data_IF_051171719063
#
_entry.id   IF_051171719063
#
_cell.length_a   1.000
_cell.length_b   1.000
_cell.length_c   1.000
_cell.angle_alpha   90.00
_cell.angle_beta   90.00
_cell.angle_gamma   90.00
#
_symmetry.space_group_name_H-M   'P 1'
#
loop_
_entity.id
_entity.type
_entity.pdbx_description
1 polymer ?
#
# COMPACT_ATOMS: atom_id res chain seq x y z
N UNK A 1 -38.03 26.89 -68.94
CA UNK A 1 -37.04 28.40 -69.31
C UNK A 1 -36.01 27.83 -68.84
N UNK A 2 -35.17 27.08 -69.55
CA UNK A 2 -33.48 27.43 -69.40
C UNK A 2 -32.43 27.38 -68.25
N UNK A 3 -31.71 26.87 -68.45
CA UNK A 3 -30.56 26.17 -69.48
C UNK A 3 -29.57 26.13 -68.56
N UNK A 4 -28.66 24.95 -68.34
CA UNK A 4 -27.41 24.35 -68.77
C UNK A 4 -26.23 25.32 -68.85
N UNK A 5 -25.00 24.54 -68.21
CA UNK A 5 -24.07 24.76 -68.82
C UNK A 5 -23.08 24.23 -67.55
N UNK A 6 -22.62 23.16 -67.17
CA UNK A 6 -21.27 22.27 -67.64
C UNK A 6 -20.04 23.14 -67.92
N UNK A 7 -19.20 22.77 -66.98
CA UNK A 7 -17.77 22.55 -67.58
C UNK A 7 -17.05 21.57 -66.28
N UNK A 8 -16.56 20.48 -66.60
CA UNK A 8 -15.66 19.73 -65.92
C UNK A 8 -14.08 20.58 -65.62
N UNK A 9 -13.51 19.96 -64.95
CA UNK A 9 -11.90 20.38 -64.55
C UNK A 9 -11.50 19.35 -63.56
N UNK A 10 -10.95 18.37 -64.40
CA UNK A 10 -10.16 16.73 -63.62
C UNK A 10 -8.68 17.38 -63.48
N UNK A 11 -8.51 17.07 -62.07
CA UNK A 11 -7.21 17.22 -61.30
C UNK A 11 -6.65 15.96 -60.27
N UNK A 12 -6.73 14.91 -60.64
CA UNK A 12 -5.89 13.82 -59.96
C UNK A 12 -5.00 14.35 -59.11
N UNK A 13 -4.69 14.53 -58.01
CA UNK A 13 -3.72 14.70 -56.60
C UNK A 13 -3.52 13.55 -56.11
N UNK A 14 -2.70 12.73 -56.45
CA UNK A 14 -2.30 11.41 -55.60
C UNK A 14 -1.04 11.82 -54.72
N UNK A 15 -1.67 11.71 -53.65
CA UNK A 15 -0.92 11.72 -52.33
C UNK A 15 -0.95 10.18 -51.49
N UNK A 16 0.56 9.96 -51.89
CA UNK A 16 0.94 8.97 -51.50
C UNK A 16 1.25 9.19 -49.97
N UNK A 17 0.06 9.17 -49.16
CA UNK A 17 0.43 8.84 -47.31
C UNK A 17 1.29 7.74 -47.60
N UNK A 18 2.81 7.49 -46.65
CA UNK A 18 3.37 6.42 -45.78
C UNK A 18 2.70 6.56 -44.66
N UNK A 19 2.36 5.16 -44.47
CA UNK A 19 1.85 4.83 -43.36
C UNK A 19 3.09 5.29 -41.99
N UNK A 20 2.67 5.79 -40.57
CA UNK A 20 3.65 5.64 -40.07
C UNK A 20 4.35 4.37 -39.89
N UNK A 21 5.74 4.68 -39.49
CA UNK A 21 6.76 3.16 -38.92
C UNK A 21 5.41 3.09 -37.34
N UNK A 22 5.36 1.22 -37.34
CA UNK A 22 4.90 0.39 -36.97
C UNK A 22 5.62 0.70 -35.80
N UNK A 23 6.28 1.53 -34.39
CA UNK A 23 7.16 1.22 -33.10
C UNK A 23 6.46 -0.10 -32.47
N UNK A 24 6.88 -1.19 -32.91
CA UNK A 24 6.65 -2.54 -32.29
C UNK A 24 7.62 -2.23 -31.02
N UNK A 25 7.51 -1.76 -30.04
CA UNK A 25 7.64 -1.85 -28.76
C UNK A 25 6.83 -2.23 -28.00
N UNK A 26 6.44 -3.59 -28.00
CA UNK A 26 6.02 -4.41 -27.01
C UNK A 26 7.35 -4.63 -25.88
N UNK A 27 7.07 -3.75 -25.06
CA UNK A 27 7.43 -3.98 -24.03
C UNK A 27 6.20 -4.75 -23.05
N UNK A 28 6.99 -6.11 -23.04
CA UNK A 28 6.75 -7.46 -22.45
C UNK A 28 6.76 -6.72 -21.07
N UNK A 29 5.70 -6.41 -19.92
CA UNK A 29 5.54 -6.08 -19.19
C UNK A 29 5.64 -7.23 -18.42
N UNK A 30 7.01 -7.36 -17.46
CA UNK A 30 7.07 -9.35 -16.77
C UNK A 30 6.12 -9.11 -15.66
N UNK A 31 5.67 -10.04 -15.92
CA UNK A 31 4.67 -10.60 -15.27
C UNK A 31 5.19 -10.56 -13.37
N UNK A 32 4.35 -9.80 -12.37
CA UNK A 32 5.21 -9.30 -11.10
C UNK A 32 5.88 -10.72 -10.31
N UNK A 33 6.69 -10.99 -9.77
CA UNK A 33 6.77 -12.09 -9.00
C UNK A 33 6.39 -11.97 -8.01
N UNK A 34 5.89 -13.62 -7.85
CA UNK A 34 4.73 -13.29 -6.43
C UNK A 34 6.05 -13.43 -5.06
N UNK A 35 6.12 -12.41 -4.25
CA UNK A 35 6.38 -12.16 -3.15
C UNK A 35 6.06 -13.22 -2.07
N UNK A 36 6.64 -14.28 -1.84
CA UNK A 36 5.94 -15.64 -0.96
C UNK A 36 6.30 -14.74 0.30
N UNK A 37 7.28 -14.61 0.82
CA UNK A 37 7.99 -14.46 1.94
C UNK A 37 8.83 -13.13 1.71
N UNK A 38 8.89 -12.14 3.22
CA UNK A 38 9.92 -11.46 3.48
C UNK A 38 11.40 -11.38 3.38
N UNK A 39 12.21 -10.62 2.32
CA UNK A 39 13.30 -10.51 2.12
C UNK A 39 13.51 -10.91 3.22
N UNK A 40 13.88 -10.42 4.23
CA UNK A 40 14.61 -10.18 5.44
C UNK A 40 14.19 -11.77 6.38
N UNK A 41 12.78 -12.36 5.74
CA UNK A 41 12.49 -13.36 6.44
C UNK A 41 11.62 -12.71 7.59
N UNK A 42 11.06 -13.94 8.33
CA UNK A 42 10.35 -13.67 9.59
C UNK A 42 10.34 -13.45 10.61
N UNK A 43 10.47 -12.39 11.15
CA UNK A 43 11.10 -12.69 12.30
C UNK A 43 10.27 -12.75 13.52
N UNK A 44 10.64 -13.43 14.42
CA UNK A 44 10.38 -13.62 15.57
C UNK A 44 9.17 -13.07 16.58
N UNK A 45 8.20 -13.81 16.72
CA UNK A 45 6.96 -12.47 17.59
C UNK A 45 7.42 -12.19 18.81
N UNK A 46 7.55 -10.61 19.22
CA UNK A 46 7.79 -10.46 20.58
C UNK A 46 7.00 -10.41 21.37
N UNK A 47 6.89 -10.85 22.53
CA UNK A 47 6.04 -11.01 23.70
C UNK A 47 7.07 -10.71 25.16
N UNK A 48 7.87 -10.46 25.14
CA UNK A 48 8.47 -9.65 26.49
C UNK A 48 8.94 -8.26 26.28
N UNK A 49 8.67 -7.72 26.95
CA UNK A 49 8.94 -6.38 27.59
C UNK A 49 10.50 -5.94 26.94
N UNK A 50 11.58 -6.40 27.33
CA UNK A 50 13.29 -6.10 27.04
C UNK A 50 12.65 -6.15 25.46
N UNK A 51 12.00 -7.39 24.71
CA UNK A 51 12.34 -6.98 23.08
C UNK A 51 11.48 -5.86 22.38
N UNK A 52 10.36 -5.55 23.35
CA UNK A 52 9.08 -4.12 22.95
C UNK A 52 10.39 -3.12 23.24
N UNK A 53 10.75 -3.08 24.11
CA UNK A 53 11.60 -1.93 24.15
C UNK A 53 13.19 -1.59 23.53
N UNK A 54 13.63 -2.63 22.84
CA UNK A 54 14.64 -2.69 21.65
C UNK A 54 13.47 -2.29 20.11
N UNK A 55 12.33 -2.84 20.39
CA UNK A 55 11.72 -2.24 19.09
C UNK A 55 11.76 -1.51 19.37
N UNK A 56 10.70 -0.88 20.23
CA UNK A 56 10.35 0.44 20.28
C UNK A 56 11.73 1.75 19.91
N UNK A 57 12.53 1.38 20.48
CA UNK A 57 14.32 2.16 20.08
C UNK A 57 14.55 1.86 18.21
N UNK A 58 14.38 0.91 17.97
CA UNK A 58 14.56 1.10 16.69
C UNK A 58 13.75 1.61 15.62
N UNK A 59 12.22 1.71 16.25
CA UNK A 59 10.86 2.02 15.41
C UNK A 59 11.42 3.59 15.55
N UNK A 60 11.88 4.03 16.63
CA UNK A 60 12.16 5.50 16.88
C UNK A 60 13.17 6.02 16.13
N UNK A 61 14.32 5.01 15.60
CA UNK A 61 15.44 5.88 15.01
C UNK A 61 15.29 5.16 13.64
N UNK A 62 14.25 4.95 13.05
CA UNK A 62 13.51 4.42 11.54
C UNK A 62 13.17 5.68 10.96
N UNK A 63 13.22 5.54 9.61
CA UNK A 63 12.89 6.72 8.57
C UNK A 63 11.45 6.75 7.78
N UNK A 64 11.01 7.71 7.59
CA UNK A 64 9.95 7.64 6.72
C UNK A 64 8.44 7.08 7.44
N UNK A 65 7.99 6.87 6.41
CA UNK A 65 6.53 6.24 7.31
C UNK A 65 6.69 4.89 7.84
N UNK A 66 5.34 4.64 8.75
CA UNK A 66 4.94 3.30 9.30
C UNK A 66 4.32 2.20 8.78
N UNK A 67 4.20 1.43 7.79
CA UNK A 67 3.52 0.22 7.61
C UNK A 67 2.73 -0.48 8.83
N UNK A 68 1.49 -0.35 9.29
CA UNK A 68 1.19 -1.35 10.70
C UNK A 68 -0.61 -2.43 9.86
N UNK A 69 -0.44 -3.34 10.57
CA UNK A 69 -1.29 -4.15 10.51
C UNK A 69 -1.97 -4.76 11.90
N UNK A 70 -2.77 -5.48 11.69
CA UNK A 70 -3.64 -5.64 13.21
C UNK A 70 -4.42 -7.82 12.78
N UNK A 71 -4.07 -7.95 13.21
CA UNK A 71 -4.82 -9.40 13.20
C UNK A 71 -5.88 -9.46 14.27
N UNK A 72 -7.04 -9.92 14.34
CA UNK A 72 -8.47 -9.67 15.01
C UNK A 72 -8.93 -11.35 14.85
N UNK A 73 -8.85 -11.65 16.41
CA UNK A 73 -10.22 -13.48 15.98
C UNK A 73 -11.55 -12.70 15.49
N UNK A 74 -11.86 -12.39 14.32
CA UNK A 74 -13.21 -11.92 13.90
C UNK A 74 -14.01 -12.82 14.28
N UNK A 75 -13.64 -14.02 14.13
CA UNK A 75 -14.65 -15.31 13.40
C UNK A 75 -15.35 -16.22 14.38
N UNK A 76 -14.49 -15.72 15.99
CA UNK A 76 -14.86 -16.77 17.28
C UNK A 76 -15.68 -16.02 18.45
N UNK A 77 -15.34 -14.74 18.50
CA UNK A 77 -15.31 -14.33 19.66
C UNK A 77 -16.19 -12.42 19.44
N UNK A 78 -16.46 -12.05 19.88
CA UNK A 78 -17.17 -10.74 19.86
C UNK A 78 -16.67 -9.52 20.38
N UNK A 79 -15.26 -9.89 20.31
CA UNK A 79 -14.41 -9.06 20.62
C UNK A 79 -13.22 -8.41 19.23
N UNK A 80 -13.28 -7.08 19.83
CA UNK A 80 -12.21 -6.44 18.73
C UNK A 80 -10.52 -6.38 18.48
N UNK A 81 -10.23 -7.14 20.24
CA UNK A 81 -9.08 -7.17 20.59
C UNK A 81 -8.10 -7.56 19.25
N UNK A 82 -6.95 -7.40 19.10
CA UNK A 82 -5.97 -7.52 18.53
C UNK A 82 -5.17 -8.54 18.88
N UNK A 83 -4.30 -9.94 18.19
CA UNK A 83 -4.02 -11.12 18.84
C UNK A 83 -2.44 -10.99 17.94
N UNK A 84 -2.30 -9.68 17.18
CA UNK A 84 -1.04 -9.85 16.43
C UNK A 84 -0.72 -8.64 15.69
N UNK A 85 0.20 -7.52 16.03
CA UNK A 85 0.77 -6.26 15.71
C UNK A 85 1.59 -6.68 15.29
N UNK A 86 1.28 -6.01 13.64
CA UNK A 86 2.54 -6.11 12.53
C UNK A 86 2.83 -4.65 12.31
N UNK A 87 4.56 -4.53 12.23
CA UNK A 87 5.11 -2.96 11.56
C UNK A 87 5.65 -3.16 10.70
N UNK A 88 6.11 -2.14 10.11
CA UNK A 88 7.65 -2.25 9.60
C UNK A 88 7.74 -0.68 8.94
N UNK A 89 9.16 -0.21 9.01
CA UNK A 89 9.73 0.72 9.12
C UNK A 89 10.94 0.85 8.34
N UNK A 90 10.97 1.60 7.42
CA UNK A 90 12.82 1.75 7.03
C UNK A 90 14.00 1.73 8.26
N UNK A 91 14.81 1.26 8.00
CA UNK A 91 16.01 0.97 9.34
C UNK A 91 15.74 0.29 10.08
N UNK A 92 14.34 0.17 10.66
CA UNK A 92 13.80 -0.33 11.93
C UNK A 92 13.25 -1.51 11.38
N UNK A 93 13.09 -2.44 10.24
CA UNK A 93 12.93 -3.41 9.40
C UNK A 93 11.15 -4.02 9.39
N UNK A 94 11.15 -5.13 10.17
CA UNK A 94 9.88 -5.91 10.57
C UNK A 94 9.65 -6.26 12.05
N UNK A 95 8.16 -5.60 12.49
CA UNK A 95 7.96 -6.20 13.81
C UNK A 95 7.04 -7.06 13.90
N UNK A 96 7.18 -8.10 14.40
CA UNK A 96 5.57 -9.04 14.73
C UNK A 96 5.45 -9.09 16.20
N UNK A 97 4.19 -8.24 17.04
CA UNK A 97 4.52 -7.75 18.50
C UNK A 97 2.66 -9.24 18.93
N UNK A 98 2.90 -9.78 19.67
CA UNK A 98 1.89 -10.45 20.21
C UNK A 98 1.34 -9.10 21.54
N UNK A 99 -0.13 -8.57 21.55
CA UNK A 99 -0.73 -8.06 22.10
C UNK A 99 -1.43 -8.59 23.59
N UNK A 100 -1.25 -9.85 23.82
CA UNK A 100 -1.53 -10.28 24.66
C UNK A 100 -0.64 -10.66 25.75
N UNK A 101 0.32 -10.84 25.47
CA UNK A 101 2.00 -10.75 26.10
C UNK A 101 2.16 -9.33 26.80
N UNK A 102 2.43 -8.59 25.49
CA UNK A 102 2.60 -7.21 25.40
C UNK A 102 1.14 -6.23 25.33
N UNK A 103 0.87 -6.15 26.32
CA UNK A 103 -0.82 -5.48 26.48
C UNK A 103 -1.07 -3.88 26.42
N UNK A 104 -0.10 -3.32 26.68
CA UNK A 104 0.44 -2.00 26.58
C UNK A 104 1.56 -1.49 25.70
N UNK A 105 0.94 -0.61 24.85
CA UNK A 105 1.66 -0.39 23.15
C UNK A 105 2.15 1.37 23.26
N UNK A 106 1.26 1.81 24.18
CA UNK A 106 1.39 3.67 24.50
C UNK A 106 2.87 4.04 24.18
N UNK A 107 3.83 3.54 25.04
CA UNK A 107 4.84 3.87 24.67
C UNK A 107 5.85 3.66 22.78
N UNK A 108 5.05 2.58 22.33
CA UNK A 108 5.61 2.77 20.70
C UNK A 108 4.51 3.28 19.95
N UNK A 109 3.06 3.88 20.35
CA UNK A 109 2.81 4.45 19.77
C UNK A 109 3.16 6.15 20.05
N UNK A 110 3.51 6.23 21.28
CA UNK A 110 4.17 7.61 21.33
C UNK A 110 5.46 7.87 20.41
N UNK A 111 6.34 6.88 20.53
CA UNK A 111 7.96 7.02 19.70
C UNK A 111 7.54 7.10 18.23
N UNK A 112 5.89 6.87 17.79
CA UNK A 112 5.68 7.12 16.09
C UNK A 112 4.45 7.92 16.60
N UNK A 113 4.69 8.98 17.15
CA UNK A 113 3.44 10.01 16.99
C UNK A 113 3.63 11.41 16.08
N UNK A 114 4.87 11.67 15.99
CA UNK A 114 4.90 12.09 14.49
C UNK A 114 5.26 11.47 13.03
N UNK A 115 5.26 10.08 13.18
CA UNK A 115 5.16 9.28 11.85
C UNK A 115 3.92 9.46 11.33
N UNK A 116 3.98 9.16 10.16
CA UNK A 116 3.00 9.05 9.09
C UNK A 116 2.11 7.74 9.26
N UNK A 117 1.47 6.77 9.57
CA UNK A 117 1.05 5.72 9.54
C UNK A 117 0.50 5.48 7.99
N UNK A 118 0.74 3.88 7.77
CA UNK A 118 -0.13 3.44 6.47
C UNK A 118 -0.48 2.34 6.86
N UNK A 119 -1.50 1.85 6.50
CA UNK A 119 -2.65 1.26 6.90
C UNK A 119 -3.51 1.05 5.31
N UNK A 120 -3.92 -0.38 5.59
CA UNK A 120 -5.27 -0.89 4.28
C UNK A 120 -6.65 -1.02 5.03
N UNK A 121 -7.48 -0.55 4.28
CA UNK A 121 -8.84 -0.26 5.06
C UNK A 121 -8.69 0.22 6.61
N UNK A 122 -8.22 1.01 7.22
CA UNK A 122 -7.65 1.65 8.32
C UNK A 122 -8.71 1.28 9.76
N UNK A 123 -9.62 1.82 8.89
CA UNK A 123 -10.95 1.72 9.85
C UNK A 123 -11.42 0.71 10.64
N UNK A 124 -10.71 -0.69 10.02
CA UNK A 124 -10.65 -1.53 10.68
C UNK A 124 -10.17 -2.18 11.83
N UNK A 125 -8.45 -1.48 11.72
CA UNK A 125 -7.71 -1.63 12.28
C UNK A 125 -7.45 -0.79 13.61
N UNK A 126 -7.86 0.42 13.66
CA UNK A 126 -7.95 2.05 14.39
C UNK A 126 -8.71 1.42 15.78
N UNK A 127 -9.77 0.54 15.57
CA UNK A 127 -10.35 0.35 17.24
C UNK A 127 -9.63 -0.44 17.80
N UNK A 128 -8.66 -1.53 17.41
CA UNK A 128 -8.02 -2.18 18.36
C UNK A 128 -6.98 -1.80 18.45
N UNK A 129 -6.08 -1.25 17.76
CA UNK A 129 -4.94 -0.35 17.98
C UNK A 129 -5.39 0.62 19.07
N UNK A 130 -6.38 1.57 18.93
CA UNK A 130 -6.68 2.15 20.32
C UNK A 130 -6.90 1.35 21.45
N UNK A 131 -7.61 0.31 21.57
CA UNK A 131 -7.39 -0.60 23.00
C UNK A 131 -6.07 -0.45 23.04
N UNK A 132 -4.78 -0.63 22.88
CA UNK A 132 -3.93 -1.21 23.12
C UNK A 132 -2.70 -0.17 22.97
N UNK A 133 -3.09 1.37 23.03
CA UNK A 133 -2.42 3.06 22.87
C UNK A 133 -2.15 3.11 22.03
N UNK A 134 -2.09 2.46 20.68
CA UNK A 134 -1.73 2.92 19.71
C UNK A 134 -2.79 3.86 18.65
N UNK A 135 -1.97 4.76 18.66
CA UNK A 135 -3.00 6.35 18.10
C UNK A 135 -2.43 7.16 16.90
N UNK A 136 -2.34 6.79 15.52
CA UNK A 136 -1.45 7.49 14.34
C UNK A 136 -2.10 8.91 14.84
N UNK A 137 -1.61 9.84 14.67
CA UNK A 137 -1.65 11.23 14.37
C UNK A 137 -1.40 11.59 12.86
N UNK A 138 -0.79 11.11 12.05
CA UNK A 138 -1.05 11.23 10.78
C UNK A 138 -1.68 9.64 9.89
N UNK A 139 -2.39 9.81 9.24
CA UNK A 139 -2.57 8.56 8.10
C UNK A 139 -2.65 8.72 6.72
N UNK A 140 -2.08 7.37 6.10
CA UNK A 140 -2.30 7.54 4.69
C UNK A 140 -3.07 6.15 4.70
N UNK A 141 -4.69 5.64 4.70
CA UNK A 141 -5.17 5.04 4.36
C UNK A 141 -5.27 4.23 2.29
N UNK A 142 -4.43 3.12 2.14
CA UNK A 142 -4.29 2.63 1.09
C UNK A 142 -5.29 2.40 0.24
N UNK A 143 -6.61 1.62 0.84
CA UNK A 143 -7.64 1.48 0.38
C UNK A 143 -8.68 2.79 -0.26
N UNK A 144 -8.56 3.54 0.61
CA UNK A 144 -9.26 4.90 0.44
C UNK A 144 -7.93 5.79 -1.14
N UNK A 145 -7.09 5.39 -0.55
CA UNK A 145 -6.10 5.92 -2.12
C UNK A 145 -6.40 5.63 -3.00
N UNK A 146 -6.80 4.15 -3.10
CA UNK A 146 -7.15 3.57 -4.13
C UNK A 146 -7.98 3.61 -4.88
N UNK A 147 -9.29 3.49 -4.09
CA UNK A 147 -10.52 4.55 -4.60
C UNK A 147 -10.71 5.77 -5.21
N UNK A 148 -9.58 6.90 -4.58
CA UNK A 148 -9.62 7.93 -5.12
C UNK A 148 -8.88 7.82 -6.19
N UNK A 149 -7.89 7.07 -6.37
CA UNK A 149 -7.24 6.78 -8.06
C UNK A 149 -7.75 5.91 -9.44
N UNK A 150 -9.13 5.77 -8.60
CA UNK A 150 -10.12 4.72 -9.59
C UNK A 150 -9.75 3.62 -10.02
N UNK A 151 -9.32 2.68 -8.75
CA UNK A 151 -9.02 1.24 -8.89
C UNK A 151 -10.57 0.27 -8.29
N UNK A 152 -10.59 -0.32 -8.89
CA UNK A 152 -11.69 -1.14 -8.88
C UNK A 152 -11.64 -2.25 -7.46
N UNK A 153 -12.26 -2.24 -6.65
CA UNK A 153 -12.71 -2.52 -5.41
C UNK A 153 -12.17 -3.74 -5.32
N UNK A 154 -12.46 -4.59 -6.66
CA UNK A 154 -11.38 -6.19 -6.34
C UNK A 154 -9.91 -6.02 -6.15
N UNK A 155 -9.46 -5.62 -6.82
CA UNK A 155 -8.20 -5.42 -6.79
C UNK A 155 -7.17 -4.71 -5.84
N UNK A 156 -7.80 -3.86 -4.93
CA UNK A 156 -7.39 -3.09 -3.69
C UNK A 156 -6.60 -4.07 -2.83
N UNK A 157 -6.88 -5.13 -2.50
CA UNK A 157 -6.22 -5.84 -1.93
C UNK A 157 -4.73 -6.52 -2.30
N UNK A 158 -4.81 -6.98 -3.94
CA UNK A 158 -3.27 -7.04 -4.94
C UNK A 158 -2.81 -5.93 -4.09
N UNK A 159 -3.04 -4.92 -5.11
CA UNK A 159 -2.19 -3.76 -4.75
C UNK A 159 -2.06 -3.00 -3.34
N UNK A 160 -2.80 -3.19 -2.30
CA UNK A 160 -2.11 -2.90 -1.26
C UNK A 160 -0.58 -3.62 -0.81
N UNK A 161 -0.53 -4.73 -1.15
CA UNK A 161 0.42 -5.63 -0.82
C UNK A 161 1.59 -5.42 -1.40
N UNK A 162 1.15 -4.73 -2.94
CA UNK A 162 2.07 -4.14 -3.58
C UNK A 162 2.96 -2.78 -3.57
N UNK A 163 2.29 -2.04 -3.19
CA UNK A 163 1.93 -0.78 -2.30
C UNK A 163 3.14 -0.56 -1.23
N UNK A 164 2.59 -1.48 -0.14
CA UNK A 164 3.50 -1.82 1.06
C UNK A 164 4.74 -2.39 0.62
N UNK A 165 4.69 -3.69 -0.04
CA UNK A 165 6.34 -4.44 -0.57
C UNK A 165 6.75 -3.47 -1.31
N UNK A 166 6.32 -2.52 -2.62
CA UNK A 166 7.45 -2.20 -3.14
C UNK A 166 7.37 -0.66 -3.74
N UNK A 167 6.42 0.13 -3.02
CA UNK A 167 6.76 1.80 -3.81
C UNK A 167 6.32 2.73 -2.98
N UNK A 168 5.89 2.93 -1.32
CA UNK A 168 5.99 3.83 -0.41
C UNK A 168 7.05 4.36 -0.13
N UNK A 169 7.81 3.36 0.61
CA UNK A 169 8.99 3.32 1.09
C UNK A 169 10.41 3.08 0.53
N UNK A 170 10.38 3.60 -0.67
CA UNK A 170 11.10 3.95 -1.58
C UNK A 170 11.52 5.10 -2.53
N UNK A 171 11.28 6.26 -1.02
CA UNK A 171 11.96 7.23 -2.02
C UNK A 171 12.91 8.00 -0.89
#
# INVERSE_FOLDING_TARGET
MTDAHDTAADSSLRTTGGAPPDDGGSSATEAPIPLLEPREGIPPVIADEAALARTIAAFEAGSGPVAVDAERASGYRYGQRAYLVQLRREGAGTALIDPVACPDLSALGEALSGVEWVLHAATQDLPCLREIGMVPTRLFDTELAGRLAGFPREDHQADASYVVSHGLLRR
#
